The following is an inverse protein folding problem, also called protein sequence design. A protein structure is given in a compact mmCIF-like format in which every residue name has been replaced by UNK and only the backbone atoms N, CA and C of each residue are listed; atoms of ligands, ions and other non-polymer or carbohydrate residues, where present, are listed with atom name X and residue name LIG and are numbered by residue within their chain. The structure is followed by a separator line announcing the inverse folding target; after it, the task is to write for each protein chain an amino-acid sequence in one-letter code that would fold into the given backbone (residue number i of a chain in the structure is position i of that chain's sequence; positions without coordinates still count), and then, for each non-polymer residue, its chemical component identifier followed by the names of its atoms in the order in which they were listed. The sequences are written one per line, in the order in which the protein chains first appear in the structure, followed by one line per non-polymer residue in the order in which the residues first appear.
data_IF_791819530312
#
_entry.id   IF_791819530312
#
_cell.length_a   1.000
_cell.length_b   1.000
_cell.length_c   1.000
_cell.angle_alpha   90.00
_cell.angle_beta   90.00
_cell.angle_gamma   90.00
#
_symmetry.space_group_name_H-M   'P 1'
#
loop_
_entity.id
_entity.type
_entity.pdbx_description
1 polymer ?
#
# COMPACT_ATOMS: atom_id res chain seq x y z
N UNK A 1 -29.51 3.11 -18.13
CA UNK A 1 -30.52 1.47 -18.24
C UNK A 1 -30.98 1.68 -19.56
N UNK A 2 -30.91 0.34 -20.59
CA UNK A 2 -32.00 0.43 -21.40
C UNK A 2 -31.86 -0.68 -21.96
N UNK A 3 -33.38 -0.83 -22.82
CA UNK A 3 -33.95 -2.08 -22.85
C UNK A 3 -33.69 -2.66 -24.05
N UNK A 4 -33.57 -4.19 -24.70
CA UNK A 4 -33.32 -4.53 -25.46
C UNK A 4 -33.80 -4.00 -27.08
N UNK A 5 -35.33 -3.44 -26.66
CA UNK A 5 -35.44 -2.41 -27.98
C UNK A 5 -34.56 -1.53 -27.90
N UNK A 6 -34.53 -0.66 -27.28
CA UNK A 6 -33.68 0.25 -27.38
C UNK A 6 -31.97 -0.15 -28.07
N UNK A 7 -31.86 -1.18 -27.62
CA UNK A 7 -30.29 -1.83 -27.85
C UNK A 7 -30.47 -2.09 -29.60
N UNK A 8 -31.46 -2.79 -29.54
CA UNK A 8 -31.86 -3.27 -31.12
C UNK A 8 -31.73 -2.00 -32.17
N UNK A 9 -32.47 -0.85 -31.77
CA UNK A 9 -32.82 0.09 -32.52
C UNK A 9 -31.34 0.62 -32.56
N UNK A 10 -30.38 1.06 -32.25
CA UNK A 10 -29.37 1.11 -32.08
C UNK A 10 -28.13 0.61 -33.05
N UNK A 11 -28.29 -1.09 -32.77
CA UNK A 11 -27.73 -1.64 -33.65
C UNK A 11 -28.10 -2.08 -34.98
N UNK A 12 -29.27 -1.68 -35.14
CA UNK A 12 -30.03 -1.69 -36.39
C UNK A 12 -30.47 -3.40 -36.76
N UNK A 13 -30.55 -3.78 -35.53
CA UNK A 13 -31.35 -5.52 -36.09
C UNK A 13 -32.58 -5.62 -35.01
N UNK A 14 -33.45 -6.52 -35.28
CA UNK A 14 -34.19 -6.83 -34.95
C UNK A 14 -34.31 -7.21 -33.44
N UNK A 15 -35.16 -6.06 -32.47
CA UNK A 15 -35.15 -6.84 -31.42
C UNK A 15 -35.70 -8.38 -30.47
N UNK A 16 -36.03 -9.66 -31.64
CA UNK A 16 -35.76 -10.85 -31.20
C UNK A 16 -34.60 -11.20 -31.41
N UNK A 17 -33.51 -10.70 -32.60
CA UNK A 17 -32.28 -11.30 -32.65
C UNK A 17 -31.87 -10.61 -31.57
N UNK A 18 -31.83 -9.74 -30.71
CA UNK A 18 -30.98 -9.57 -29.30
C UNK A 18 -31.80 -9.96 -28.48
N UNK A 19 -32.74 -10.11 -28.34
CA UNK A 19 -33.53 -10.97 -27.22
C UNK A 19 -32.79 -12.58 -27.39
N UNK A 20 -32.61 -13.06 -28.61
CA UNK A 20 -32.40 -14.68 -29.11
C UNK A 20 -30.96 -14.88 -28.39
N UNK A 21 -30.04 -13.60 -28.95
CA UNK A 21 -28.94 -13.85 -28.55
C UNK A 21 -28.29 -13.54 -26.71
N UNK A 22 -28.99 -12.59 -26.26
CA UNK A 22 -28.86 -12.44 -25.01
C UNK A 22 -29.48 -13.62 -24.09
N UNK A 23 -30.61 -14.48 -24.71
CA UNK A 23 -30.72 -15.68 -23.65
C UNK A 23 -30.16 -17.17 -24.03
N UNK A 24 -29.65 -16.73 -25.20
CA UNK A 24 -28.65 -17.74 -25.28
C UNK A 24 -26.71 -17.64 -24.65
N UNK A 25 -26.24 -17.32 -25.80
CA UNK A 25 -24.94 -16.92 -25.83
C UNK A 25 -24.03 -16.08 -24.73
N UNK A 26 -25.05 -14.97 -24.37
CA UNK A 26 -24.88 -13.75 -23.33
C UNK A 26 -25.48 -13.88 -22.27
N UNK A 27 -26.30 -15.17 -21.84
CA UNK A 27 -26.89 -15.17 -20.73
C UNK A 27 -26.22 -15.17 -19.44
N UNK A 28 -25.46 -16.06 -19.23
CA UNK A 28 -24.43 -16.02 -18.31
C UNK A 28 -23.66 -14.53 -17.77
N UNK A 29 -23.16 -13.82 -19.00
CA UNK A 29 -22.24 -12.59 -19.02
C UNK A 29 -23.11 -11.37 -18.42
N UNK A 30 -24.61 -11.75 -18.96
CA UNK A 30 -25.29 -10.22 -18.89
C UNK A 30 -26.46 -9.99 -17.81
N UNK A 31 -26.53 -11.55 -17.63
CA UNK A 31 -27.63 -11.94 -16.48
C UNK A 31 -27.17 -10.60 -14.95
N UNK A 32 -25.96 -10.76 -14.96
CA UNK A 32 -25.28 -9.73 -13.62
C UNK A 32 -26.19 -8.49 -13.68
N UNK A 33 -25.91 -8.22 -14.53
CA UNK A 33 -26.15 -6.78 -15.53
C UNK A 33 -27.58 -6.37 -16.00
N UNK A 34 -28.43 -7.42 -15.62
CA UNK A 34 -29.87 -7.46 -16.14
C UNK A 34 -30.61 -7.30 -15.10
N UNK A 35 -31.82 -6.53 -14.72
CA UNK A 35 -32.86 -5.51 -13.93
C UNK A 35 -34.25 -5.85 -14.88
N UNK A 36 -35.16 -6.46 -14.15
CA UNK A 36 -36.30 -7.14 -14.43
C UNK A 36 -37.42 -6.45 -13.59
N UNK A 37 -38.14 -5.04 -14.12
CA UNK A 37 -39.22 -4.40 -13.53
C UNK A 37 -40.71 -4.30 -14.69
N UNK A 38 -41.63 -4.81 -13.80
CA UNK A 38 -42.83 -4.80 -14.73
C UNK A 38 -43.64 -5.92 -15.66
N UNK A 39 -42.07 -6.51 -15.91
CA UNK A 39 -41.90 -7.40 -16.83
C UNK A 39 -41.38 -7.45 -18.04
N UNK A 40 -40.19 -5.94 -18.28
CA UNK A 40 -39.50 -5.38 -19.22
C UNK A 40 -37.90 -5.17 -18.49
N UNK A 41 -37.59 -6.17 -19.01
CA UNK A 41 -36.37 -6.34 -18.93
C UNK A 41 -34.98 -5.28 -19.59
N UNK A 42 -34.46 -4.69 -18.68
CA UNK A 42 -33.30 -3.34 -18.62
C UNK A 42 -32.02 -4.26 -18.52
N UNK A 43 -31.14 -3.21 -18.96
CA UNK A 43 -29.82 -3.65 -19.32
C UNK A 43 -28.71 -2.54 -18.79
N UNK A 44 -27.96 -2.77 -18.15
CA UNK A 44 -26.78 -1.67 -17.84
C UNK A 44 -25.70 -1.48 -19.04
N UNK A 45 -24.99 -0.97 -19.23
CA UNK A 45 -24.21 -0.59 -20.09
C UNK A 45 -22.91 -1.21 -20.67
N UNK A 46 -23.13 -1.89 -18.91
CA UNK A 46 -22.03 -3.20 -19.78
C UNK A 46 -22.76 -4.22 -20.15
N UNK A 47 -23.86 -4.82 -19.66
CA UNK A 47 -24.80 -5.52 -20.56
C UNK A 47 -25.01 -5.14 -21.88
N UNK A 48 -25.01 -3.74 -22.29
CA UNK A 48 -25.45 -3.04 -23.67
C UNK A 48 -23.95 -3.36 -24.33
N UNK A 49 -22.92 -3.47 -23.80
CA UNK A 49 -21.83 -3.42 -24.43
C UNK A 49 -21.19 -4.63 -24.72
N UNK A 50 -22.17 -5.63 -24.24
CA UNK A 50 -21.66 -7.30 -24.36
C UNK A 50 -22.22 -7.19 -25.79
N UNK A 51 -23.44 -7.06 -25.01
CA UNK A 51 -24.44 -7.10 -26.36
C UNK A 51 -23.90 -6.45 -28.06
N UNK A 52 -24.03 -5.42 -27.84
CA UNK A 52 -23.14 -4.52 -28.94
C UNK A 52 -21.77 -5.42 -29.56
N UNK A 53 -20.92 -5.75 -28.43
CA UNK A 53 -19.83 -6.28 -29.41
C UNK A 53 -19.86 -7.88 -29.69
N UNK A 54 -20.93 -8.65 -29.66
CA UNK A 54 -21.03 -9.86 -30.31
C UNK A 54 -21.90 -9.49 -31.10
N UNK A 55 -22.89 -8.84 -31.65
CA UNK A 55 -23.65 -8.45 -32.90
C UNK A 55 -21.88 -8.12 -34.04
N UNK A 56 -21.67 -6.79 -33.47
CA UNK A 56 -20.28 -6.64 -34.33
C UNK A 56 -19.45 -7.72 -34.64
N UNK A 57 -18.82 -8.59 -34.00
CA UNK A 57 -18.02 -9.89 -34.33
C UNK A 57 -19.20 -10.62 -35.09
N UNK A 58 -19.75 -11.06 -34.91
CA UNK A 58 -20.98 -11.59 -36.06
C UNK A 58 -21.50 -10.92 -37.30
N UNK A 59 -21.43 -9.62 -37.32
CA UNK A 59 -21.34 -8.93 -38.50
C UNK A 59 -19.98 -9.45 -39.46
N UNK A 60 -19.12 -9.41 -38.80
CA UNK A 60 -17.81 -9.48 -39.42
C UNK A 60 -17.61 -11.03 -39.84
N UNK A 61 -18.59 -11.74 -39.22
CA UNK A 61 -18.47 -13.38 -39.56
C UNK A 61 -18.98 -13.82 -40.60
N UNK A 62 -20.86 -12.74 -41.12
CA UNK A 62 -21.58 -13.36 -41.89
C UNK A 62 -21.74 -12.32 -43.54
N UNK A 63 -21.15 -11.68 -43.56
CA UNK A 63 -20.74 -10.86 -44.59
C UNK A 63 -19.42 -10.27 -45.60
N UNK A 64 -19.08 -11.54 -45.69
CA UNK A 64 -17.82 -12.06 -46.60
C UNK A 64 -17.56 -11.75 -47.94
N UNK A 65 -18.85 -11.32 -48.94
CA UNK A 65 -19.12 -11.19 -50.14
C UNK A 65 -20.22 -9.98 -50.42
N UNK A 66 -19.63 -8.95 -50.72
CA UNK A 66 -18.87 -8.46 -51.64
C UNK A 66 -18.31 -6.90 -51.64
N UNK A 67 -17.14 -6.57 -51.89
CA UNK A 67 -16.61 -5.50 -52.48
C UNK A 67 -16.42 -4.54 -51.24
N UNK A 68 -15.57 -4.29 -50.28
CA UNK A 68 -14.87 -3.85 -49.29
C UNK A 68 -13.26 -4.13 -49.06
N UNK A 69 -12.32 -5.08 -50.10
CA UNK A 69 -11.43 -4.70 -49.19
C UNK A 69 -10.36 -4.22 -49.17
N UNK A 70 -10.44 -2.57 -49.73
CA UNK A 70 -9.30 -1.63 -49.07
C UNK A 70 -9.34 -1.25 -47.72
N UNK A 71 -11.08 -0.52 -47.75
CA UNK A 71 -11.11 0.35 -46.14
C UNK A 71 -11.40 -0.48 -45.04
N UNK A 72 -11.73 -2.17 -45.34
CA UNK A 72 -11.82 -2.82 -44.04
C UNK A 72 -10.26 -3.53 -43.65
N UNK A 73 -9.14 -3.34 -44.45
CA UNK A 73 -8.06 -3.59 -43.91
C UNK A 73 -7.76 -2.57 -42.86
N UNK A 74 -7.53 -1.71 -43.37
CA UNK A 74 -7.49 0.05 -42.34
C UNK A 74 -7.71 0.19 -41.14
N UNK A 75 -9.73 0.06 -41.30
CA UNK A 75 -9.79 -0.13 -39.86
C UNK A 75 -9.76 -1.39 -39.06
N UNK A 76 -9.34 -2.24 -39.06
CA UNK A 76 -8.96 -3.18 -38.79
C UNK A 76 -7.57 -3.62 -37.85
N UNK A 77 -6.92 -2.80 -38.62
CA UNK A 77 -5.51 -2.64 -38.52
C UNK A 77 -5.22 -1.40 -37.06
N UNK A 78 -6.28 -0.39 -37.55
CA UNK A 78 -6.54 0.84 -36.71
C UNK A 78 -6.94 0.33 -34.86
N UNK A 79 -7.70 -0.55 -35.51
CA UNK A 79 -8.53 -1.16 -34.19
C UNK A 79 -7.44 -1.92 -32.91
N UNK A 80 -7.00 -3.49 -33.67
CA UNK A 80 -6.08 -3.77 -33.22
C UNK A 80 -5.15 -3.12 -32.53
N UNK A 81 -4.09 -1.73 -33.38
CA UNK A 81 -3.06 -1.33 -33.15
C UNK A 81 -3.72 -0.07 -31.83
N UNK A 82 -4.85 0.51 -31.62
CA UNK A 82 -5.06 0.94 -30.70
C UNK A 82 -5.66 -0.13 -29.74
N UNK A 83 -5.89 -1.08 -29.64
CA UNK A 83 -5.57 -2.17 -28.56
C UNK A 83 -4.88 -2.47 -27.63
N UNK A 84 -3.95 -2.57 -29.08
CA UNK A 84 -2.34 -2.97 -28.30
C UNK A 84 -1.81 -1.57 -28.14
N UNK A 85 -1.66 -0.46 -28.32
CA UNK A 85 -1.17 0.95 -27.73
C UNK A 85 -1.88 1.22 -26.38
N UNK A 86 -3.04 0.11 -25.94
CA UNK A 86 -3.64 0.18 -24.88
C UNK A 86 -3.15 -0.89 -24.00
N UNK A 87 -3.03 -2.39 -24.31
CA UNK A 87 -2.03 -3.14 -23.87
C UNK A 87 -0.65 -2.87 -23.26
N UNK A 88 0.16 -2.09 -24.32
CA UNK A 88 1.02 -1.11 -23.84
C UNK A 88 1.27 -0.21 -23.07
N UNK A 89 0.21 0.59 -22.55
CA UNK A 89 0.10 1.98 -21.59
C UNK A 89 0.15 0.96 -20.24
N UNK A 90 -0.55 0.22 -20.52
CA UNK A 90 -1.03 -0.83 -19.49
C UNK A 90 -0.10 -1.77 -18.30
N UNK A 91 0.72 -2.56 -19.52
CA UNK A 91 2.16 -3.00 -18.92
C UNK A 91 3.14 -1.97 -18.95
N UNK A 92 3.62 -0.94 -19.24
CA UNK A 92 4.04 -0.44 -18.72
C UNK A 92 3.54 0.48 -17.75
N UNK A 93 2.62 1.12 -17.25
CA UNK A 93 1.92 1.39 -16.19
C UNK A 93 1.84 0.72 -14.82
N UNK A 94 1.92 -1.26 -15.02
CA UNK A 94 2.29 -2.52 -14.29
C UNK A 94 3.40 -2.22 -14.22
N UNK A 95 4.67 -2.46 -15.02
CA UNK A 95 6.30 -2.57 -14.74
C UNK A 95 6.11 -1.45 -13.90
N UNK A 96 6.37 -0.01 -14.30
CA UNK A 96 6.09 1.34 -13.20
C UNK A 96 5.49 1.27 -11.63
N UNK A 97 4.74 0.63 -11.51
CA UNK A 97 3.83 0.21 -10.25
C UNK A 97 4.73 -1.06 -9.52
N UNK A 98 5.17 -1.95 -10.34
CA UNK A 98 5.92 -3.17 -9.76
C UNK A 98 7.60 -2.64 -9.15
N UNK A 99 7.77 -1.36 -10.14
CA UNK A 99 9.37 -0.84 -9.85
C UNK A 99 9.34 -0.48 -8.43
N UNK A 100 7.98 0.43 -8.49
CA UNK A 100 7.65 1.65 -6.89
C UNK A 100 7.78 0.81 -5.91
N UNK A 101 6.76 -0.36 -6.24
CA UNK A 101 6.56 -1.03 -4.72
C UNK A 101 8.31 -1.63 -4.58
N UNK A 102 9.04 -2.52 -5.17
CA UNK A 102 10.28 -2.65 -4.69
C UNK A 102 11.29 -1.99 -4.67
N UNK A 103 11.12 -0.46 -4.57
CA UNK A 103 11.80 0.70 -3.63
C UNK A 103 10.89 0.51 -2.54
N UNK A 104 9.61 1.04 -2.15
CA UNK A 104 9.20 0.97 -0.92
C UNK A 104 9.44 -0.39 -0.17
N UNK A 105 9.57 -1.30 -0.69
CA UNK A 105 9.70 -2.18 0.12
C UNK A 105 11.03 -2.66 0.72
N UNK A 106 12.13 -1.91 -0.39
CA UNK A 106 13.36 -2.21 0.30
C UNK A 106 13.62 -1.13 1.62
N UNK A 107 12.94 0.32 1.09
CA UNK A 107 12.71 1.43 1.97
C UNK A 107 12.08 0.45 3.31
N UNK A 108 11.36 0.08 3.75
CA UNK A 108 10.84 -0.59 4.86
C UNK A 108 11.59 -1.66 5.61
N UNK A 109 12.13 -2.27 4.71
CA UNK A 109 13.16 -3.14 5.31
C UNK A 109 14.50 -2.32 6.26
N UNK A 110 15.13 -1.36 5.39
CA UNK A 110 15.91 -0.21 5.71
C UNK A 110 15.72 -0.14 7.13
N UNK A 111 14.07 0.48 7.14
CA UNK A 111 13.65 1.48 8.28
C UNK A 111 13.31 0.37 9.25
N UNK A 112 13.02 -0.98 9.08
CA UNK A 112 12.98 -1.95 10.19
C UNK A 112 14.60 -2.78 10.62
N UNK A 113 15.34 -2.66 9.90
CA UNK A 113 16.79 -2.66 10.06
C UNK A 113 17.33 -1.39 11.01
N UNK A 114 17.05 -0.10 11.10
CA UNK A 114 17.25 1.14 11.91
C UNK A 114 16.37 0.78 12.92
N UNK A 115 15.45 0.66 13.02
CA UNK A 115 14.60 0.25 14.37
C UNK A 115 15.34 -0.45 15.27
N UNK A 116 15.57 -1.72 14.81
CA UNK A 116 16.13 -3.08 15.52
C UNK A 116 17.37 -2.35 16.03
N UNK A 117 18.05 -1.68 15.16
CA UNK A 117 19.73 -1.30 15.64
C UNK A 117 19.21 -0.26 16.70
N UNK A 118 18.74 0.48 16.92
CA UNK A 118 18.21 1.77 17.60
C UNK A 118 17.71 1.25 19.02
N UNK A 119 16.64 0.08 18.55
CA UNK A 119 15.68 -0.75 19.87
C UNK A 119 17.38 -1.12 20.44
N UNK A 120 18.42 -1.97 19.77
CA UNK A 120 19.51 -2.70 20.66
C UNK A 120 20.27 -1.56 21.27
N UNK A 121 20.56 -0.21 20.68
CA UNK A 121 21.24 0.92 20.91
C UNK A 121 20.47 0.93 22.80
N UNK A 122 19.45 1.29 22.59
CA UNK A 122 18.78 2.25 23.60
C UNK A 122 18.60 1.25 24.43
N UNK A 123 18.11 -0.15 24.67
CA UNK A 123 18.95 -1.37 25.60
C UNK A 123 19.67 -1.15 26.17
N UNK A 124 20.85 -0.92 25.61
CA UNK A 124 22.37 -1.50 26.11
C UNK A 124 22.68 0.32 26.50
N UNK A 125 21.71 1.38 26.43
CA UNK A 125 22.37 2.56 27.14
C UNK A 125 21.32 2.49 28.44
N UNK A 126 20.08 1.75 28.42
CA UNK A 126 19.50 1.52 29.74
C UNK A 126 20.27 0.75 30.72
N UNK A 127 20.61 -0.32 30.14
CA UNK A 127 21.31 -1.49 31.19
C UNK A 127 22.74 -0.23 31.53
N UNK A 128 23.46 0.63 30.34
CA UNK A 128 24.88 1.11 31.25
C UNK A 128 24.35 2.17 31.87
N UNK A 129 22.90 3.01 32.17
CA UNK A 129 22.85 4.13 32.77
C UNK A 129 21.96 3.23 34.19
N UNK A 130 21.64 2.27 34.37
CA UNK A 130 21.41 1.43 35.51
C UNK A 130 22.36 0.88 36.34
N UNK A 131 23.39 0.20 35.25
CA UNK A 131 24.22 -0.39 35.98
C UNK A 131 25.55 1.10 36.77
N UNK A 132 26.03 2.04 36.12
CA UNK A 132 26.02 3.58 36.96
C UNK A 132 25.25 3.70 38.21
N UNK A 133 24.10 3.82 38.01
CA UNK A 133 23.34 4.05 38.73
C UNK A 133 23.37 3.34 40.32
N UNK A 134 24.03 1.91 39.92
CA UNK A 134 23.68 1.27 40.88
C UNK A 134 25.25 1.01 41.56
N UNK A 135 26.60 1.23 40.83
CA UNK A 135 27.81 1.97 41.03
C UNK A 135 27.72 2.86 42.05
N UNK A 136 27.03 4.20 41.46
CA UNK A 136 26.70 4.98 42.29
C UNK A 136 25.79 4.93 43.61
N UNK A 137 25.26 4.29 43.66
CA UNK A 137 24.59 3.68 45.05
C UNK A 137 25.61 3.11 45.77
N UNK A 138 26.09 1.72 45.37
CA UNK A 138 27.19 0.91 46.21
C UNK A 138 28.59 2.00 46.73
N UNK A 139 28.93 2.76 45.79
CA UNK A 139 29.62 3.76 46.27
C UNK A 139 29.95 4.91 47.52
N UNK A 140 28.41 5.60 47.28
CA UNK A 140 27.31 5.72 48.59
C UNK A 140 27.11 4.78 49.84
N UNK A 141 26.65 3.55 49.65
CA UNK A 141 26.61 3.04 50.63
C UNK A 141 28.35 2.66 51.33
N UNK A 142 28.59 2.50 50.80
CA UNK A 142 30.82 1.91 51.25
C UNK A 142 31.16 3.08 51.66
N UNK A 143 30.93 4.67 51.55
CA UNK A 143 31.07 5.61 51.87
C UNK A 143 30.48 5.99 53.37
N UNK A 144 29.21 5.73 53.25
CA UNK A 144 28.86 5.64 54.71
C UNK A 144 29.17 4.74 55.86
N UNK A 145 29.28 3.33 55.47
CA UNK A 145 30.01 2.76 56.46
C UNK A 145 31.45 2.69 56.73
N UNK A 146 31.92 3.16 55.61
CA UNK A 146 33.40 3.69 56.06
C UNK A 146 33.31 4.72 56.93
N UNK A 147 32.23 5.76 56.44
CA UNK A 147 32.13 6.81 58.20
C UNK A 147 31.68 6.60 59.19
N UNK A 148 30.99 5.64 59.60
CA UNK A 148 30.62 5.00 60.07
C UNK A 148 31.67 3.89 61.04
N UNK A 149 32.47 3.03 60.13
CA UNK A 149 33.73 2.79 61.09
C UNK A 149 34.67 3.59 61.38
N UNK A 150 34.89 4.64 61.04
CA UNK A 150 35.26 6.31 61.08
C UNK A 150 35.15 6.84 62.42
N UNK A 151 33.75 7.08 62.39
CA UNK A 151 33.56 7.70 63.47
C UNK A 151 33.54 6.89 64.77
N UNK A 152 33.29 5.56 65.09
CA UNK A 152 33.65 4.95 65.75
C UNK A 152 34.90 4.12 66.23
N UNK A 153 36.26 4.74 65.30
CA UNK A 153 37.31 5.12 65.54
C UNK A 153 37.40 6.83 66.58
N UNK A 154 36.91 7.32 66.06
CA UNK A 154 37.38 8.98 66.11
C UNK A 154 36.42 9.12 67.52
N UNK A 155 36.02 8.80 68.38
CA UNK A 155 35.54 8.79 69.88
C UNK A 155 37.06 8.62 70.91
N UNK A 156 38.11 8.77 70.33
CA UNK A 156 39.39 9.00 70.71
C UNK A 156 39.96 10.25 70.53
N UNK A 157 40.30 11.19 71.48
CA UNK A 157 40.30 12.79 70.92
C UNK A 157 42.31 12.15 70.15
N UNK A 158 42.53 13.65 69.56
CA UNK A 158 43.22 13.96 70.50
C UNK A 158 42.89 16.09 69.45
N UNK A 159 42.48 16.94 70.62
CA UNK A 159 42.93 18.27 70.39
C UNK A 159 43.93 18.89 69.53
N UNK A 160 44.21 20.09 69.17
CA UNK A 160 45.16 20.60 68.19
C UNK A 160 45.22 20.78 66.99
N UNK A 161 44.64 21.70 66.28
CA UNK A 161 45.12 22.68 65.58
C UNK A 161 44.11 24.11 65.14
N UNK A 162 43.93 24.75 65.81
CA UNK A 162 43.36 25.76 65.94
C UNK A 162 44.51 26.69 65.95
N UNK A 163 45.56 27.58 65.20
CA UNK A 163 46.38 27.96 65.38
C UNK A 163 47.27 28.29 63.74
N UNK A 164 46.89 28.10 62.88
CA UNK A 164 47.40 28.73 61.65
C UNK A 164 46.69 30.20 61.12
N UNK A 165 44.93 30.12 60.96
CA UNK A 165 44.16 30.65 60.12
C UNK A 165 44.41 32.45 61.28
N UNK A 166 44.90 32.87 62.65
CA UNK A 166 44.22 33.88 63.01
C UNK A 166 45.84 35.41 62.71
N UNK A 167 46.86 34.69 61.91
CA UNK A 167 48.03 35.38 61.77
C UNK A 167 47.60 36.60 59.93
N UNK A 168 46.60 35.98 59.21
CA UNK A 168 46.36 36.78 58.74
C UNK A 168 45.61 37.57 57.98
N UNK A 169 44.73 38.20 59.47
CA UNK A 169 43.77 39.43 59.48
C UNK A 169 44.36 40.27 60.56
N UNK A 170 45.27 40.93 61.09
CA UNK A 170 45.88 42.36 61.50
C UNK A 170 47.01 43.10 60.65
N UNK A 171 46.80 44.01 60.24
CA UNK A 171 46.32 44.88 60.67
C UNK A 171 47.29 45.87 61.16
#
# INVERSE_FOLDING_TARGET
MKTIRQIADEIGVSKQAVYKRYKGKLHTVCAPYAHTEQGVLYLSEQAETLIKQDFLKDNRSNGAHTDTRTERSIGAVLEQSQEAGVVAVLQATIDTLQGQLEVKDRQIEQQTQTITRLTDALAAAQQTAAAAQALHAGTIQQQLLSGEASTERQSQEPEQKRGWFSKLFRG
#
